data_IF_274030097129
#
_entry.id   IF_274030097129
#
_cell.length_a   1.000
_cell.length_b   1.000
_cell.length_c   1.000
_cell.angle_alpha   90.00
_cell.angle_beta   90.00
_cell.angle_gamma   90.00
#
_symmetry.space_group_name_H-M   'P 1'
#
loop_
_entity.id
_entity.type
_entity.pdbx_description
1 polymer ?
#
# COMPACT_ATOMS: atom_id res chain seq x y z
N UNK A 1 -2.07 10.06 -6.90
CA UNK A 1 -1.43 8.60 -7.74
C UNK A 1 0.57 9.01 -7.44
N UNK A 2 0.91 9.68 -7.95
CA UNK A 2 2.48 9.14 -8.08
C UNK A 2 2.91 10.18 -6.25
N UNK A 3 2.30 10.72 -5.67
CA UNK A 3 2.44 10.94 -3.97
C UNK A 3 1.90 9.74 -3.28
N UNK A 4 0.89 9.29 -3.56
CA UNK A 4 0.26 8.53 -2.65
C UNK A 4 0.94 7.39 -3.07
N UNK A 5 1.31 6.43 -3.93
CA UNK A 5 2.50 5.65 -4.08
C UNK A 5 4.21 5.77 -3.60
N UNK A 6 4.38 7.26 -3.61
CA UNK A 6 5.48 7.57 -2.76
C UNK A 6 5.73 7.20 -1.21
N UNK A 7 4.38 7.78 -0.80
CA UNK A 7 4.27 8.05 0.78
C UNK A 7 3.66 6.46 0.93
N UNK A 8 3.00 5.27 0.37
CA UNK A 8 2.97 4.09 0.46
C UNK A 8 4.44 3.19 0.44
N UNK A 9 5.19 3.48 -0.83
CA UNK A 9 6.92 2.87 -0.35
C UNK A 9 7.50 3.24 0.95
N UNK A 10 7.09 4.62 1.37
CA UNK A 10 7.77 5.31 2.46
C UNK A 10 7.14 4.74 3.86
N UNK A 11 6.31 4.39 3.85
CA UNK A 11 5.24 3.56 4.72
C UNK A 11 5.72 2.00 5.05
N UNK A 12 6.49 1.91 3.99
CA UNK A 12 5.97 0.44 3.97
C UNK A 12 7.45 -0.06 4.10
N UNK A 13 8.59 0.86 4.32
CA UNK A 13 9.83 0.97 4.38
C UNK A 13 10.10 0.87 5.94
N UNK A 14 9.32 1.75 6.48
CA UNK A 14 8.99 1.96 8.12
C UNK A 14 8.54 0.45 8.47
N UNK A 15 7.69 0.03 7.87
CA UNK A 15 7.18 -1.43 8.49
C UNK A 15 8.32 -2.46 8.80
N UNK A 16 9.05 -2.65 7.52
CA UNK A 16 10.09 -3.40 7.48
C UNK A 16 11.25 -3.16 8.05
N UNK A 17 11.27 -1.69 8.76
CA UNK A 17 12.68 -1.39 9.29
C UNK A 17 12.43 -1.58 10.81
N UNK A 18 10.96 -1.72 11.46
CA UNK A 18 10.27 -1.58 12.69
C UNK A 18 10.81 -3.61 12.70
N UNK A 19 10.20 -3.98 11.88
CA UNK A 19 10.39 -5.70 11.80
C UNK A 19 11.72 -6.09 11.93
N UNK A 20 12.60 -4.87 10.97
CA UNK A 20 14.29 -5.57 12.01
C UNK A 20 14.46 -5.52 13.42
N UNK A 21 14.02 -4.02 13.25
CA UNK A 21 14.48 -3.73 14.82
C UNK A 21 13.97 -4.58 15.77
N UNK A 22 12.98 -5.30 15.64
CA UNK A 22 12.12 -5.77 16.76
C UNK A 22 12.63 -7.11 16.65
N UNK A 23 12.89 -8.08 15.26
CA UNK A 23 13.61 -9.32 15.29
C UNK A 23 15.02 -9.10 15.85
N UNK A 24 16.06 -8.00 15.81
CA UNK A 24 17.00 -7.87 16.49
C UNK A 24 16.97 -7.93 18.18
N UNK A 25 16.13 -7.66 18.31
CA UNK A 25 15.81 -7.72 19.87
C UNK A 25 15.32 -8.76 20.33
N UNK A 26 14.63 -9.68 20.01
CA UNK A 26 14.15 -10.46 19.68
C UNK A 26 15.12 -12.07 20.05
N UNK A 27 14.62 -13.12 20.99
CA UNK A 27 15.57 -14.58 20.98
C UNK A 27 14.98 -15.16 19.28
N UNK A 28 16.05 -16.39 19.40
CA UNK A 28 15.85 -16.95 17.91
C UNK A 28 14.35 -17.85 17.95
N UNK A 29 14.10 -18.23 18.97
CA UNK A 29 12.79 -19.06 18.98
C UNK A 29 11.27 -18.10 19.44
N UNK A 30 11.40 -16.50 19.29
CA UNK A 30 10.58 -16.19 19.70
C UNK A 30 9.53 -15.58 18.82
N UNK A 31 8.53 -15.64 18.36
CA UNK A 31 7.38 -15.20 17.25
C UNK A 31 8.01 -14.61 16.12
N UNK A 32 8.35 -13.51 16.59
CA UNK A 32 8.97 -11.91 15.14
C UNK A 32 10.19 -13.23 14.21
N UNK A 33 10.81 -13.68 14.98
CA UNK A 33 11.63 -14.54 14.18
C UNK A 33 11.41 -15.82 13.74
N UNK A 34 10.64 -16.71 14.27
CA UNK A 34 9.42 -17.56 13.90
C UNK A 34 8.54 -17.57 12.35
N UNK A 35 8.27 -16.32 12.36
CA UNK A 35 7.42 -15.92 11.45
C UNK A 35 7.61 -15.72 10.12
N UNK A 36 7.14 -16.36 9.03
CA UNK A 36 7.42 -15.88 7.25
C UNK A 36 6.99 -14.80 7.20
N UNK A 37 7.40 -13.37 6.74
CA UNK A 37 7.54 -12.03 5.80
C UNK A 37 6.92 -12.16 4.36
N UNK A 38 5.81 -11.76 4.17
CA UNK A 38 5.57 -11.75 2.47
C UNK A 38 6.59 -10.88 2.26
N UNK A 39 7.21 -10.95 1.42
CA UNK A 39 8.41 -10.02 0.87
C UNK A 39 7.32 -8.97 -1.07
N UNK A 40 6.65 -8.17 -0.43
CA UNK A 40 5.73 -7.54 -1.09
C UNK A 40 6.25 -6.12 -1.23
N UNK A 41 6.93 -4.98 -1.91
CA UNK A 41 6.17 -4.05 -2.99
C UNK A 41 5.56 -3.51 -3.51
N UNK A 42 5.74 -1.77 -3.36
CA UNK A 42 4.47 -1.20 -4.63
C UNK A 42 5.80 -1.22 -5.75
N UNK A 43 5.23 -0.97 -7.32
CA UNK A 43 5.36 -0.58 -8.17
C UNK A 43 6.39 0.31 -8.69
N UNK A 44 7.33 0.51 -9.09
CA UNK A 44 8.53 2.00 -9.66
C UNK A 44 7.22 2.71 -10.62
N UNK A 45 7.34 4.36 -10.41
CA UNK A 45 6.01 5.23 -10.58
C UNK A 45 7.24 5.96 -11.27
N UNK A 46 6.48 6.61 -12.33
CA UNK A 46 7.07 8.00 -13.07
C UNK A 46 5.83 8.73 -13.63
N UNK A 47 6.60 10.09 -13.72
CA UNK A 47 5.76 10.92 -14.89
C UNK A 47 6.05 10.85 -16.07
N UNK A 48 5.42 10.79 -17.06
CA UNK A 48 5.81 10.79 -18.32
C UNK A 48 5.28 11.82 -19.27
N UNK A 49 6.31 12.96 -19.89
CA UNK A 49 5.39 14.11 -20.53
C UNK A 49 5.73 13.55 -22.01
N UNK A 50 4.86 13.93 -23.00
CA UNK A 50 4.86 13.49 -23.90
C UNK A 50 5.59 14.59 -24.48
N UNK A 51 6.94 14.79 -25.26
CA UNK A 51 7.35 15.89 -26.11
C UNK A 51 7.57 15.45 -27.29
N UNK A 52 7.47 16.19 -27.95
CA UNK A 52 7.29 16.53 -29.68
C UNK A 52 8.85 17.07 -29.94
N UNK A 53 9.49 16.53 -30.72
CA UNK A 53 10.73 17.19 -31.31
C UNK A 53 10.56 18.33 -32.43
N UNK A 54 9.18 17.78 -33.23
CA UNK A 54 9.12 18.95 -34.24
C UNK A 54 7.51 18.82 -34.22
N UNK A 55 6.79 19.64 -33.22
CA UNK A 55 4.85 19.74 -33.09
C UNK A 55 4.71 19.97 -34.60
N UNK A 56 4.17 19.57 -34.95
CA UNK A 56 3.35 19.75 -36.78
C UNK A 56 2.13 21.09 -36.41
N UNK A 57 2.11 21.78 -37.37
CA UNK A 57 1.03 22.75 -37.31
C UNK A 57 -0.14 22.65 -36.69
N UNK A 58 -0.52 21.09 -36.84
CA UNK A 58 -2.12 20.72 -36.68
C UNK A 58 -1.94 20.62 -34.98
N UNK A 59 -2.18 21.47 -34.46
CA UNK A 59 -2.80 21.68 -32.97
C UNK A 59 -3.99 20.89 -32.64
N UNK A 60 -4.73 20.03 -33.34
CA UNK A 60 -6.06 19.61 -32.92
C UNK A 60 -5.85 17.73 -33.05
N UNK A 61 -4.58 17.59 -32.72
CA UNK A 61 -4.58 15.70 -32.78
C UNK A 61 -3.32 15.54 -31.72
N UNK A 62 -2.47 16.51 -31.33
CA UNK A 62 -1.37 16.40 -30.94
C UNK A 62 -1.31 16.29 -29.35
N UNK A 63 -0.81 14.89 -29.44
CA UNK A 63 -0.64 14.66 -27.75
C UNK A 63 0.68 15.30 -27.30
N UNK A 64 1.05 15.90 -27.36
CA UNK A 64 1.93 16.75 -27.15
C UNK A 64 1.88 17.42 -26.11
N UNK A 65 2.59 17.68 -24.83
CA UNK A 65 2.39 18.52 -23.34
C UNK A 65 1.51 17.60 -22.52
N UNK A 66 0.96 16.78 -22.90
CA UNK A 66 -0.05 15.07 -21.80
C UNK A 66 1.51 14.67 -20.88
N UNK A 67 0.84 14.88 -19.82
CA UNK A 67 1.77 14.19 -19.19
C UNK A 67 0.84 13.06 -18.54
N UNK A 68 1.42 11.83 -18.47
CA UNK A 68 1.07 10.32 -18.05
C UNK A 68 1.43 10.08 -16.63
N UNK A 69 1.03 9.09 -15.81
CA UNK A 69 1.62 8.31 -14.97
C UNK A 69 2.04 6.82 -15.74
N UNK A 70 2.72 6.61 -15.32
CA UNK A 70 3.55 5.30 -16.01
C UNK A 70 4.02 4.12 -14.78
N UNK A 71 3.81 3.03 -14.53
CA UNK A 71 3.98 2.18 -13.96
C UNK A 71 4.73 0.97 -14.04
N UNK A 72 5.40 0.33 -13.29
CA UNK A 72 5.86 -1.32 -13.61
C UNK A 72 4.88 -2.18 -14.23
N UNK A 73 5.01 -2.72 -14.92
CA UNK A 73 3.89 -3.99 -15.82
C UNK A 73 3.82 -4.99 -15.19
N UNK A 74 2.99 -5.13 -14.10
CA UNK A 74 2.51 -6.50 -13.02
C UNK A 74 2.32 -7.70 -14.36
N UNK A 75 3.06 -8.29 -14.48
CA UNK A 75 2.99 -9.92 -15.42
C UNK A 75 2.15 -10.62 -14.20
N UNK A 76 0.76 -10.54 -14.60
CA UNK A 76 0.23 -11.16 -13.71
C UNK A 76 -0.14 -12.96 -14.55
N UNK A 77 0.32 -14.24 -13.71
CA UNK A 77 0.10 -15.37 -14.44
C UNK A 77 -1.21 -15.68 -14.60
N UNK A 78 -1.87 -16.54 -15.53
CA UNK A 78 -2.93 -16.34 -15.68
C UNK A 78 -4.04 -17.16 -14.94
N UNK A 79 -3.50 -17.53 -13.84
CA UNK A 79 -3.98 -18.39 -12.91
C UNK A 79 -4.47 -17.09 -11.67
N UNK A 80 -3.19 -16.35 -11.24
CA UNK A 80 -2.75 -15.77 -10.01
C UNK A 80 -2.92 -14.27 -10.22
N UNK A 81 -4.04 -14.10 -10.99
CA UNK A 81 -4.65 -12.35 -11.32
C UNK A 81 -4.44 -11.02 -10.72
N UNK A 82 -5.09 -9.57 -10.87
CA UNK A 82 -4.82 -8.80 -10.52
C UNK A 82 -5.81 -8.93 -9.19
N UNK A 83 -5.23 -8.58 -7.78
CA UNK A 83 -6.30 -9.26 -6.70
C UNK A 83 -6.10 -7.68 -5.90
N UNK A 84 -8.00 -6.96 -5.11
CA UNK A 84 -7.78 -6.50 -3.91
C UNK A 84 -7.95 -6.85 -2.83
N UNK A 85 -6.50 -6.82 -1.89
CA UNK A 85 -6.33 -7.37 -0.59
C UNK A 85 -7.29 -6.81 0.24
N UNK A 86 -7.01 -5.31 0.70
CA UNK A 86 -8.05 -4.33 1.35
C UNK A 86 -8.46 -3.40 0.59
N UNK A 87 -9.62 -2.67 1.53
CA UNK A 87 -10.88 -1.60 0.27
C UNK A 87 -10.17 -0.46 0.97
N UNK A 88 -9.88 0.93 0.67
CA UNK A 88 -10.02 2.05 1.29
C UNK A 88 -11.33 2.04 2.06
N UNK A 89 -12.33 1.41 1.95
CA UNK A 89 -13.37 1.53 2.84
C UNK A 89 -13.67 0.69 3.96
N UNK A 90 -12.86 -0.06 4.82
CA UNK A 90 -12.68 -1.21 5.42
C UNK A 90 -11.56 -1.42 5.91
N UNK A 91 -11.16 -1.38 7.38
CA UNK A 91 -9.89 -2.18 7.82
C UNK A 91 -9.73 -3.52 7.32
N UNK A 92 -10.98 -4.11 7.31
CA UNK A 92 -10.87 -5.88 7.41
C UNK A 92 -10.54 -6.51 6.00
N UNK A 93 -9.29 -7.07 5.98
CA UNK A 93 -8.60 -8.02 4.68
C UNK A 93 -9.73 -9.11 4.31
N UNK A 94 -9.38 -8.96 2.60
CA UNK A 94 -10.17 -10.01 1.93
C UNK A 94 -9.66 -11.52 2.39
N UNK A 95 -10.81 -12.13 2.53
CA UNK A 95 -10.22 -13.38 2.73
C UNK A 95 -9.78 -14.25 1.56
N UNK A 96 -8.39 -14.91 1.60
CA UNK A 96 -7.77 -15.85 0.69
C UNK A 96 -7.51 -16.63 1.60
N UNK A 97 -7.08 -18.27 1.24
CA UNK A 97 -6.11 -19.17 1.40
C UNK A 97 -4.99 -18.92 1.27
N UNK A 98 -3.55 -19.73 1.72
CA UNK A 98 -2.48 -19.74 1.42
C UNK A 98 -1.51 -18.82 1.41
N UNK A 99 -0.56 -18.65 0.21
CA UNK A 99 0.27 -17.22 -0.07
C UNK A 99 -0.74 -15.49 0.14
N UNK A 100 -1.86 -16.16 -0.82
CA UNK A 100 -2.51 -14.85 -0.90
C UNK A 100 -3.18 -14.41 -0.02
N UNK A 101 -3.39 -15.07 1.09
CA UNK A 101 -4.28 -14.59 2.72
C UNK A 101 -3.24 -14.16 3.72
N UNK A 102 -1.87 -14.74 3.33
CA UNK A 102 -0.55 -14.51 3.74
C UNK A 102 -0.56 -13.08 3.90
N UNK A 103 -0.08 -12.33 2.41
CA UNK A 103 0.02 -11.12 1.88
C UNK A 103 -1.25 -10.33 2.90
N UNK A 104 -2.29 -11.06 2.52
CA UNK A 104 -3.64 -10.21 3.08
C UNK A 104 -3.33 -9.41 4.37
N UNK A 105 -3.37 -10.74 5.39
CA UNK A 105 -2.94 -10.88 6.57
C UNK A 105 -1.54 -9.94 6.79
N UNK A 106 -0.94 -9.96 6.39
CA UNK A 106 0.66 -8.90 6.54
C UNK A 106 0.38 -7.59 6.36
N UNK A 107 -0.47 -7.09 4.89
CA UNK A 107 -0.76 -5.67 4.69
C UNK A 107 -2.20 -5.21 5.67
N UNK A 108 -2.77 -6.32 6.05
CA UNK A 108 -3.99 -6.09 7.27
C UNK A 108 -3.05 -5.14 8.83
N UNK A 109 -1.66 -6.15 8.95
CA UNK A 109 -0.73 -5.64 9.77
C UNK A 109 -0.12 -4.45 9.52
N UNK A 110 0.23 -4.41 8.32
CA UNK A 110 1.10 -3.18 8.04
C UNK A 110 0.14 -1.86 8.17
N UNK A 111 -1.70 -1.71 7.77
CA UNK A 111 -1.86 -0.58 7.95
C UNK A 111 -1.84 -0.42 9.76
N UNK A 112 -1.97 -1.70 10.91
CA UNK A 112 -1.82 -1.49 11.98
C UNK A 112 -0.73 -0.79 12.53
N UNK A 113 0.79 -0.97 11.88
CA UNK A 113 1.95 -0.73 12.38
C UNK A 113 2.18 0.48 11.96
N UNK A 114 1.55 1.21 11.06
CA UNK A 114 1.61 2.29 10.39
C UNK A 114 0.89 3.17 11.28
N UNK A 115 -0.40 2.86 11.80
CA UNK A 115 -1.31 3.87 12.43
C UNK A 115 -0.16 3.69 13.27
N UNK A 116 0.04 3.01 14.57
CA UNK A 116 0.42 2.73 16.13
C UNK A 116 1.63 4.03 15.82
N UNK A 117 2.65 4.08 14.96
CA UNK A 117 3.97 3.83 14.98
C UNK A 117 3.97 5.67 14.17
N UNK A 118 2.80 5.96 13.76
CA UNK A 118 2.66 7.38 13.29
C UNK A 118 1.74 8.00 14.53
N UNK A 119 1.41 7.29 15.42
CA UNK A 119 0.31 8.04 16.40
C UNK A 119 -0.99 8.45 16.08
N UNK A 120 -1.34 7.85 15.53
CA UNK A 120 -2.92 7.53 14.68
C UNK A 120 -3.23 8.18 13.61
N UNK A 121 -2.20 8.72 13.06
CA UNK A 121 -2.51 10.61 11.76
C UNK A 121 -2.52 9.23 10.76
N UNK A 122 -1.45 8.23 10.35
CA UNK A 122 -1.35 7.78 8.49
C UNK A 122 -1.79 6.34 8.73
N UNK A 123 -2.48 5.92 7.32
CA UNK A 123 -1.47 4.51 7.06
C UNK A 123 -2.41 4.52 5.79
N UNK A 124 -1.53 3.28 4.78
CA UNK A 124 -2.24 3.28 3.90
C UNK A 124 -2.85 1.63 3.59
N UNK A 125 -3.93 2.05 3.00
CA UNK A 125 -4.98 1.20 2.49
C UNK A 125 -4.92 1.03 0.91
N UNK A 126 -6.24 0.80 0.36
CA UNK A 126 -6.34 0.30 -1.36
C UNK A 126 -5.26 -0.77 -1.53
N UNK A 127 -4.57 -2.04 -0.93
CA UNK A 127 -3.57 -2.58 -1.42
C UNK A 127 -4.01 -3.71 -2.43
N UNK A 128 -3.43 -3.73 -3.52
CA UNK A 128 -3.91 -3.82 -4.84
C UNK A 128 -2.64 -4.36 -5.75
N UNK A 129 -2.90 -5.76 -6.42
CA UNK A 129 -1.68 -6.06 -7.33
C UNK A 129 -1.44 -7.29 -7.43
N UNK A 130 -0.66 -8.11 -8.03
CA UNK A 130 -0.64 -9.28 -8.27
C UNK A 130 0.80 -9.86 -8.13
N UNK A 131 0.89 -11.27 -7.24
CA UNK A 131 2.24 -11.76 -7.07
C UNK A 131 2.76 -11.03 -5.72
N UNK A 132 4.00 -10.30 -5.73
CA UNK A 132 4.72 -9.57 -4.94
C UNK A 132 4.49 -8.17 -5.15
N UNK A 133 3.70 -7.88 -6.27
CA UNK A 133 3.83 -6.04 -6.56
C UNK A 133 2.66 -5.78 -6.57
N UNK A 134 2.55 -4.49 -5.89
CA UNK A 134 1.55 -3.83 -5.44
C UNK A 134 1.26 -2.40 -5.99
N UNK A 135 0.22 -1.96 -6.68
CA UNK A 135 0.03 -0.25 -7.35
C UNK A 135 -1.28 0.14 -6.52
N UNK A 136 -1.47 1.61 -6.81
CA UNK A 136 -2.13 1.75 -6.83
C UNK A 136 -2.97 1.70 -5.58
N UNK A 137 -1.72 2.57 -4.63
CA UNK A 137 -2.27 2.14 -2.88
C UNK A 137 -3.30 3.84 -2.68
N UNK A 138 -3.98 3.67 -1.28
CA UNK A 138 -4.63 5.00 -0.81
C UNK A 138 -4.18 5.45 0.35
N UNK A 139 -3.55 6.43 0.34
CA UNK A 139 -2.86 7.14 1.80
C UNK A 139 -4.28 7.49 2.69
N UNK A 140 -4.84 6.94 3.69
CA UNK A 140 -5.62 7.33 4.66
C UNK A 140 -5.24 8.03 5.90
N UNK A 141 -6.14 9.28 6.07
CA UNK A 141 -5.80 10.08 6.93
C UNK A 141 -6.76 10.83 7.79
N UNK A 142 -6.82 11.51 8.68
CA UNK A 142 -7.66 12.20 9.63
C UNK A 142 -8.56 13.05 8.55
N UNK A 143 -10.00 12.92 8.95
CA UNK A 143 -10.61 14.02 7.75
C UNK A 143 -10.57 15.06 8.28
N UNK A 144 -9.79 15.63 9.73
CA UNK A 144 -9.61 17.25 9.94
C UNK A 144 -8.90 17.71 9.07
N UNK A 145 -8.01 17.16 8.42
CA UNK A 145 -6.98 17.55 7.10
C UNK A 145 -7.75 17.67 5.53
N UNK A 146 -7.22 18.71 5.18
CA UNK A 146 -7.84 18.99 4.04
C UNK A 146 -8.21 17.48 3.00
N UNK A 147 -9.45 17.45 2.79
CA UNK A 147 -10.02 16.01 2.15
C UNK A 147 -8.76 15.30 1.36
N UNK A 148 -8.45 16.14 0.25
CA UNK A 148 -7.65 15.85 -1.02
C UNK A 148 -6.22 15.55 -0.98
N UNK A 149 -5.52 15.63 0.29
CA UNK A 149 -4.16 15.61 0.31
C UNK A 149 -3.61 14.77 -0.57
N UNK A 150 -4.00 13.46 -0.40
CA UNK A 150 -3.35 12.30 -1.29
C UNK A 150 -4.28 11.53 -2.76
N UNK A 151 -4.90 12.28 -2.92
CA UNK A 151 -6.32 12.32 -4.03
C UNK A 151 -7.70 12.04 -3.33
N UNK A 152 -8.73 11.42 -4.06
CA UNK A 152 -10.04 11.57 -3.63
C UNK A 152 -10.40 10.33 -2.82
N UNK A 153 -9.66 9.32 -2.70
CA UNK A 153 -10.41 7.84 -1.64
C UNK A 153 -10.19 7.80 -0.60
N UNK A 154 -9.57 9.54 0.27
CA UNK A 154 -9.21 9.23 1.36
C UNK A 154 -10.91 9.25 2.23
N UNK A 155 -11.45 7.91 2.78
CA UNK A 155 -12.79 7.88 3.22
C UNK A 155 -12.57 7.79 4.94
N UNK A 156 -12.75 9.22 5.45
CA UNK A 156 -13.29 9.74 6.56
C UNK A 156 -13.69 8.97 7.37
N UNK A 157 -14.60 8.48 7.27
CA UNK A 157 -15.43 7.54 8.08
C UNK A 157 -14.51 5.90 8.45
N UNK A 158 -13.76 5.51 7.15
CA UNK A 158 -13.17 4.27 7.30
C UNK A 158 -12.03 4.57 8.28
N UNK A 159 -11.45 6.06 8.19
CA UNK A 159 -10.31 6.40 8.82
C UNK A 159 -10.95 6.56 10.50
N UNK A 160 -12.08 6.75 10.42
CA UNK A 160 -12.86 6.65 12.20
C UNK A 160 -12.72 6.00 12.53
N UNK A 161 -13.23 4.73 11.68
CA UNK A 161 -13.95 3.49 12.38
C UNK A 161 -12.65 2.12 12.41
N UNK A 162 -11.48 2.48 12.05
CA UNK A 162 -10.32 2.04 11.67
C UNK A 162 -9.47 1.42 12.97
N UNK A 163 -9.73 1.74 14.21
CA UNK A 163 -9.39 0.85 15.47
C UNK A 163 -10.60 0.24 16.00
N UNK A 164 -11.69 0.41 15.69
CA UNK A 164 -12.72 -0.42 15.94
C UNK A 164 -12.95 -1.83 14.76
N UNK A 165 -12.53 -1.47 13.77
CA UNK A 165 -12.57 -2.76 12.19
C UNK A 165 -11.81 -3.39 12.59
N UNK A 166 -10.17 -3.04 12.57
CA UNK A 166 -9.25 -3.86 12.61
C UNK A 166 -9.26 -5.10 13.58
N UNK A 167 -8.98 -6.10 12.72
CA UNK A 167 -9.32 -7.39 13.71
C UNK A 167 -7.58 -7.54 13.82
N UNK A 168 -6.46 -7.75 14.66
CA UNK A 168 -5.36 -7.81 14.92
C UNK A 168 -5.21 -9.76 14.72
N UNK A 169 -4.30 -10.07 13.62
CA UNK A 169 -3.98 -11.20 13.32
C UNK A 169 -2.64 -11.95 13.66
N UNK A 170 -2.11 -12.79 13.26
CA UNK A 170 -1.02 -13.50 13.87
C UNK A 170 0.51 -12.76 13.61
N UNK A 171 0.41 -11.46 12.70
CA UNK A 171 1.20 -10.95 12.02
C UNK A 171 1.38 -9.34 13.38
N UNK A 172 0.47 -9.09 13.80
CA UNK A 172 0.03 -7.99 15.04
C UNK A 172 0.64 -8.47 16.30
N UNK A 173 0.06 -10.11 16.70
CA UNK A 173 0.65 -10.35 17.69
C UNK A 173 1.75 -10.61 17.99
N UNK A 174 2.55 -11.38 16.79
CA UNK A 174 3.81 -11.53 16.94
C UNK A 174 4.50 -10.19 16.76
N UNK A 175 4.63 -9.49 16.14
CA UNK A 175 5.21 -7.86 16.91
C UNK A 175 4.64 -6.94 17.88
N UNK A 176 3.70 -7.53 18.57
CA UNK A 176 3.33 -6.82 19.73
C UNK A 176 2.22 -6.00 20.00
N UNK A 177 1.81 -5.63 18.64
CA UNK A 177 0.49 -4.53 18.74
C UNK A 177 -1.25 -5.02 18.66
#
# INVERSE_FOLDING_TARGET
>A
EVRSLMWANSLQGLVLEEIAAIREKAGPDDAPNNIEIPQVRFVESGLFRVTQANPGKDKKKSRSGLTYLVEELIEAAENDGFLKYLHNASAVPREFAGKKGDIAAFLSFSQHLQFDKTGGLVYISDYQGAGCLLTDPQVMTSPELKAELFGGGNVGSAFSAFTSEHVCNRYCTAFGL
#
